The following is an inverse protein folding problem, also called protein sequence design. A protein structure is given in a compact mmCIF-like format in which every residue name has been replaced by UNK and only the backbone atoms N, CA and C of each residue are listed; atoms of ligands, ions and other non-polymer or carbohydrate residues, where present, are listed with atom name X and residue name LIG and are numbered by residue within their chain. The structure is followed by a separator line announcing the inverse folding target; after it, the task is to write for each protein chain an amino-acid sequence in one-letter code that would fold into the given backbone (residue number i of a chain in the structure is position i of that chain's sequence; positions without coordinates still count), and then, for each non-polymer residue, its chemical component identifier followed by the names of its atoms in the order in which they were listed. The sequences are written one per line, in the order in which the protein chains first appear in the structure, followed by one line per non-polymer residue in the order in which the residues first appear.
data_IF_680504680750
#
_entry.id   IF_680504680750
#
_cell.length_a   1.000
_cell.length_b   1.000
_cell.length_c   1.000
_cell.angle_alpha   90.00
_cell.angle_beta   90.00
_cell.angle_gamma   90.00
#
_symmetry.space_group_name_H-M   'P 1'
#
loop_
_entity.id
_entity.type
_entity.pdbx_description
1 polymer ?
#
# COMPACT_ATOMS: atom_id res chain seq x y z
N UNK A 1 -5.89 39.64 -34.45
CA UNK A 1 -6.15 39.48 -33.05
C UNK A 1 -7.45 38.33 -32.73
N UNK A 2 -8.86 38.96 -32.91
CA UNK A 2 -9.59 38.20 -32.50
C UNK A 2 -9.39 36.28 -32.55
N UNK A 3 -8.70 36.02 -33.40
CA UNK A 3 -8.62 34.29 -33.40
C UNK A 3 -7.19 34.11 -32.35
N UNK A 4 -6.33 34.85 -32.40
CA UNK A 4 -5.25 34.81 -31.24
C UNK A 4 -6.36 35.24 -29.86
N UNK A 5 -7.17 36.07 -29.09
CA UNK A 5 -7.74 35.94 -28.40
C UNK A 5 -8.72 34.18 -28.05
N UNK A 6 -9.21 34.10 -28.77
CA UNK A 6 -9.97 32.63 -28.89
C UNK A 6 -8.98 31.46 -28.34
N UNK A 7 -7.43 31.34 -29.29
CA UNK A 7 -6.94 29.95 -28.73
C UNK A 7 -6.54 30.91 -27.24
N UNK A 8 -5.78 31.59 -27.12
CA UNK A 8 -5.81 32.20 -25.15
C UNK A 8 -7.08 31.73 -23.97
N UNK A 9 -8.36 31.90 -24.33
CA UNK A 9 -9.07 31.68 -24.05
C UNK A 9 -9.47 30.37 -23.12
N UNK A 10 -9.24 29.47 -25.02
CA UNK A 10 -9.07 28.29 -24.71
C UNK A 10 -8.19 27.66 -23.86
N UNK A 11 -6.94 27.85 -24.17
CA UNK A 11 -5.83 27.68 -23.23
C UNK A 11 -6.44 27.52 -21.49
N UNK A 12 -6.78 29.00 -21.21
CA UNK A 12 -7.30 29.14 -20.11
C UNK A 12 -7.59 28.19 -19.39
N UNK A 13 -9.27 27.90 -20.32
CA UNK A 13 -9.99 27.36 -19.69
C UNK A 13 -9.33 25.72 -19.82
N UNK A 14 -8.76 25.06 -20.15
CA UNK A 14 -8.17 23.65 -20.43
C UNK A 14 -7.16 23.78 -19.41
N UNK A 15 -6.51 24.74 -18.85
CA UNK A 15 -5.49 25.11 -17.68
C UNK A 15 -6.04 25.10 -16.09
N UNK A 16 -7.35 25.50 -16.37
CA UNK A 16 -7.97 26.07 -15.28
C UNK A 16 -8.70 24.31 -14.48
N UNK A 17 -9.10 23.92 -16.33
CA UNK A 17 -9.74 22.04 -16.09
C UNK A 17 -8.64 21.48 -15.23
N UNK A 18 -7.24 21.21 -15.71
CA UNK A 18 -6.16 20.61 -15.05
C UNK A 18 -6.09 21.13 -13.76
N UNK A 19 -5.93 22.17 -13.60
CA UNK A 19 -5.86 22.46 -12.00
C UNK A 19 -6.92 22.26 -10.83
N UNK A 20 -8.23 22.24 -11.29
CA UNK A 20 -9.44 21.56 -10.60
C UNK A 20 -9.17 20.27 -10.41
N UNK A 21 -8.82 19.27 -11.46
CA UNK A 21 -8.46 18.08 -11.27
C UNK A 21 -7.15 17.50 -10.14
N UNK A 22 -6.49 18.34 -10.53
CA UNK A 22 -5.11 18.20 -9.26
C UNK A 22 -5.43 18.58 -8.10
N UNK A 23 -6.13 19.24 -7.80
CA UNK A 23 -6.92 19.80 -6.30
C UNK A 23 -7.67 18.61 -6.06
N UNK A 24 -8.25 17.77 -6.50
CA UNK A 24 -8.95 17.05 -6.15
C UNK A 24 -8.11 15.35 -6.02
N UNK A 25 -7.17 15.16 -6.45
CA UNK A 25 -5.98 14.40 -6.25
C UNK A 25 -5.79 14.09 -4.84
N UNK A 26 -6.44 13.16 -4.30
CA UNK A 26 -6.19 12.99 -3.16
C UNK A 26 -4.85 12.44 -2.40
N UNK A 27 -3.94 12.83 -1.72
CA UNK A 27 -2.55 12.56 -1.00
C UNK A 27 -2.91 10.85 -0.82
N UNK A 28 -2.42 9.88 -1.26
CA UNK A 28 -2.06 8.21 -0.48
C UNK A 28 -2.11 8.63 0.46
N UNK A 29 -0.94 9.30 1.07
CA UNK A 29 -0.47 9.35 1.99
C UNK A 29 -1.35 9.52 3.05
N UNK A 30 -2.52 10.78 3.02
CA UNK A 30 -3.56 11.51 4.02
C UNK A 30 -4.72 10.27 3.88
N UNK A 31 -4.54 9.21 2.85
CA UNK A 31 -5.75 8.17 2.85
C UNK A 31 -4.99 6.90 3.71
N UNK A 32 -3.80 6.49 3.80
CA UNK A 32 -2.95 6.12 4.93
C UNK A 32 -3.07 6.03 6.19
N UNK A 33 -3.12 7.29 6.74
CA UNK A 33 -3.05 7.35 7.95
C UNK A 33 -4.48 6.89 8.77
N UNK A 34 -3.76 6.32 9.83
CA UNK A 34 -5.17 5.71 10.54
C UNK A 34 -4.91 4.40 11.02
N UNK A 35 -5.58 3.73 11.27
CA UNK A 35 -5.57 2.21 12.35
C UNK A 35 -6.11 1.42 11.18
N UNK A 36 -5.49 0.23 11.21
CA UNK A 36 -5.45 -1.37 10.38
C UNK A 36 -5.28 -2.42 10.79
N UNK A 37 -6.95 -3.10 10.63
CA UNK A 37 -6.81 -4.33 10.90
C UNK A 37 -6.24 -5.31 10.33
N UNK A 38 -5.24 -6.10 10.67
CA UNK A 38 -5.03 -7.21 9.50
C UNK A 38 -6.41 -8.56 8.98
N UNK A 39 -6.84 -8.77 8.26
CA UNK A 39 -7.78 -9.52 7.82
C UNK A 39 -7.69 -10.96 6.89
N UNK A 40 -7.15 -10.83 6.19
CA UNK A 40 -6.69 -11.60 4.90
C UNK A 40 -5.33 -11.67 4.80
N UNK A 41 -4.66 -13.02 4.33
CA UNK A 41 -3.58 -13.34 3.53
C UNK A 41 -4.21 -14.14 2.25
N UNK A 42 -3.58 -13.99 1.32
CA UNK A 42 -4.34 -14.69 0.05
C UNK A 42 -2.60 -14.94 -1.02
N UNK A 43 -2.12 -15.77 -1.25
CA UNK A 43 -0.82 -16.49 -1.73
C UNK A 43 -1.39 -17.22 -3.21
N UNK A 44 -0.35 -16.05 -4.17
CA UNK A 44 -0.25 -16.72 -5.89
C UNK A 44 0.77 -17.28 -6.32
N UNK A 45 0.90 -18.77 -6.68
CA UNK A 45 1.97 -19.69 -7.06
C UNK A 45 1.97 -19.15 -8.69
N UNK A 46 2.91 -18.95 -9.10
CA UNK A 46 3.36 -18.64 -10.71
C UNK A 46 3.26 -19.73 -11.38
N UNK A 47 3.88 -21.15 -10.67
CA UNK A 47 3.73 -22.36 -11.19
C UNK A 47 2.84 -24.01 -11.31
N UNK A 48 1.50 -22.98 -11.03
CA UNK A 48 -0.02 -23.98 -11.03
C UNK A 48 -0.78 -22.94 -10.83
N UNK A 49 -1.75 -22.95 -12.10
CA UNK A 49 -3.01 -22.37 -11.91
C UNK A 49 -4.15 -22.67 -11.28
N UNK A 50 -3.63 -23.25 -10.45
CA UNK A 50 -4.60 -23.20 -8.62
C UNK A 50 -3.99 -22.00 -7.95
N UNK A 51 -5.52 -21.40 -8.32
CA UNK A 51 -5.45 -19.97 -6.99
C UNK A 51 -5.70 -21.29 -5.83
N UNK A 52 -4.85 -21.97 -5.12
CA UNK A 52 -5.42 -22.59 -3.57
C UNK A 52 -5.61 -21.42 -2.85
N UNK A 53 -6.54 -21.49 -2.50
CA UNK A 53 -7.17 -20.72 -1.30
C UNK A 53 -6.40 -21.40 -0.26
N UNK A 54 -5.21 -21.68 0.18
CA UNK A 54 -4.50 -22.19 1.42
C UNK A 54 -4.98 -21.00 2.72
N UNK A 55 -5.32 -21.68 3.47
CA UNK A 55 -5.61 -21.25 4.69
C UNK A 55 -4.42 -20.37 5.14
N UNK A 56 -5.53 -18.77 5.59
CA UNK A 56 -4.01 -17.84 6.04
C UNK A 56 -2.98 -18.19 6.98
N UNK A 57 -3.16 -19.13 7.84
CA UNK A 57 -1.66 -19.93 8.58
C UNK A 57 -1.14 -20.50 7.83
N UNK A 58 -1.05 -21.12 6.92
CA UNK A 58 -0.36 -21.87 5.82
C UNK A 58 0.02 -20.95 4.88
N UNK A 59 -0.61 -20.18 4.73
CA UNK A 59 0.25 -19.00 3.92
C UNK A 59 1.13 -18.13 4.55
N UNK A 60 0.66 -18.00 5.83
CA UNK A 60 1.98 -16.86 7.06
C UNK A 60 3.16 -17.95 6.96
N UNK A 61 3.11 -18.93 7.13
CA UNK A 61 4.47 -19.69 7.34
C UNK A 61 5.00 -20.01 5.94
N UNK A 62 4.41 -20.06 5.37
CA UNK A 62 5.07 -20.19 4.05
C UNK A 62 5.75 -18.65 3.31
N UNK A 63 5.18 -17.86 3.16
CA UNK A 63 5.37 -16.21 3.06
C UNK A 63 6.31 -15.44 4.05
N UNK A 64 6.41 -15.94 5.23
CA UNK A 64 6.74 -15.29 5.99
C UNK A 64 7.73 -15.01 7.15
N UNK A 65 8.28 -16.29 7.06
CA UNK A 65 9.55 -16.55 7.56
C UNK A 65 10.75 -15.56 7.97
N UNK A 66 10.60 -14.59 7.02
CA UNK A 66 11.58 -13.54 6.99
C UNK A 66 11.12 -12.23 6.86
N UNK A 67 9.55 -11.70 7.22
CA UNK A 67 8.53 -10.77 7.36
C UNK A 67 8.64 -10.21 8.67
N UNK A 68 8.66 -9.16 9.20
CA UNK A 68 8.22 -8.38 9.70
C UNK A 68 6.58 -8.43 10.34
N UNK A 69 6.18 -8.38 9.33
CA UNK A 69 4.49 -8.32 9.42
C UNK A 69 3.99 -9.38 10.53
N UNK A 70 4.56 -10.63 9.76
CA UNK A 70 3.94 -12.19 10.14
C UNK A 70 3.55 -11.83 12.17
N UNK A 71 3.83 -10.99 12.81
CA UNK A 71 3.52 -10.94 13.97
C UNK A 71 2.77 -10.09 14.60
N UNK A 72 2.46 -8.70 13.51
CA UNK A 72 1.45 -7.63 13.77
C UNK A 72 0.08 -7.61 12.90
N UNK A 73 -0.64 -7.83 14.60
CA UNK A 73 -2.55 -7.89 13.90
C UNK A 73 -2.78 -6.78 13.50
N UNK A 74 -2.38 -5.41 14.01
CA UNK A 74 -3.30 -4.10 13.61
C UNK A 74 -1.31 -3.27 13.39
N UNK A 75 -1.73 -1.95 12.56
CA UNK A 75 -1.13 -0.77 11.72
C UNK A 75 -1.56 0.11 12.29
N UNK A 76 -0.83 1.12 13.08
CA UNK A 76 -0.86 2.47 12.68
C UNK A 76 -0.49 3.01 12.32
N UNK A 77 -0.73 4.11 11.41
CA UNK A 77 0.14 5.04 10.33
C UNK A 77 0.11 6.43 10.96
N UNK A 78 1.18 6.95 11.21
CA UNK A 78 0.81 8.83 12.01
C UNK A 78 1.60 9.61 10.76
N UNK A 79 1.34 10.80 10.81
CA UNK A 79 1.53 11.60 9.79
C UNK A 79 2.82 11.71 9.31
N UNK A 80 3.59 12.08 10.53
CA UNK A 80 4.90 12.12 10.77
C UNK A 80 5.69 10.88 10.11
N UNK A 81 5.27 10.23 9.44
CA UNK A 81 5.79 9.05 8.61
C UNK A 81 6.08 7.54 9.76
N UNK A 82 5.89 8.01 10.86
CA UNK A 82 6.28 6.73 11.76
C UNK A 82 4.78 5.66 11.05
N UNK A 83 4.97 4.12 11.49
CA UNK A 83 4.12 2.83 12.43
C UNK A 83 4.24 2.57 13.19
N UNK A 84 3.39 2.19 13.55
CA UNK A 84 3.42 1.58 15.02
C UNK A 84 2.51 0.03 14.64
N UNK A 85 3.25 -1.14 15.00
CA UNK A 85 2.66 -2.36 14.77
C UNK A 85 2.61 -2.75 16.05
N UNK A 86 1.35 -3.46 16.09
CA UNK A 86 0.73 -3.80 17.45
C UNK A 86 0.44 -5.70 16.47
N UNK A 87 1.26 -6.09 17.88
CA UNK A 87 1.47 -7.99 17.81
C UNK A 87 0.39 -8.12 19.30
N UNK A 88 0.52 -9.76 18.70
CA UNK A 88 -0.11 -9.92 20.43
C UNK A 88 0.64 -10.21 21.70
N UNK A 89 2.21 -9.75 21.07
CA UNK A 89 2.90 -9.74 22.46
C UNK A 89 4.11 -8.92 22.25
N UNK A 90 3.64 -7.75 21.62
CA UNK A 90 5.11 -7.26 21.21
C UNK A 90 4.01 -5.38 20.69
N UNK A 91 4.83 -4.22 21.07
CA UNK A 91 4.64 -3.00 19.91
C UNK A 91 5.85 -2.99 19.65
N UNK A 92 6.27 -2.17 18.22
CA UNK A 92 7.17 -1.87 17.26
C UNK A 92 6.81 -0.44 16.40
N UNK A 93 7.96 -0.09 16.60
CA UNK A 93 7.96 1.31 16.04
C UNK A 93 9.09 1.43 14.68
N UNK A 94 8.00 2.13 13.75
CA UNK A 94 9.29 1.90 12.27
C UNK A 94 8.74 2.99 11.82
N UNK A 95 9.76 3.31 10.61
CA UNK A 95 9.27 4.42 9.62
C UNK A 95 8.43 3.65 8.69
N UNK A 96 7.86 4.92 7.82
CA UNK A 96 6.71 4.38 5.96
C UNK A 96 6.96 5.59 5.47
N UNK A 97 6.73 5.47 4.34
CA UNK A 97 7.24 6.53 3.17
C UNK A 97 6.22 5.65 2.19
N UNK A 98 5.51 6.64 1.57
CA UNK A 98 4.65 6.35 -0.31
C UNK A 98 5.48 6.47 -1.09
N UNK A 99 6.26 5.97 -1.86
CA UNK A 99 7.25 6.10 -3.01
C UNK A 99 6.32 5.48 -4.36
N UNK A 100 7.10 6.02 -5.39
CA UNK A 100 6.84 5.22 -7.04
C UNK A 100 5.88 5.77 -7.94
N UNK A 101 5.10 7.20 -7.08
CA UNK A 101 4.14 7.91 -7.42
C UNK A 101 2.69 7.18 -6.85
N UNK A 102 2.80 7.04 -5.37
CA UNK A 102 1.72 6.70 -4.87
C UNK A 102 1.13 4.98 -4.74
N UNK A 103 2.55 4.46 -5.30
CA UNK A 103 2.00 2.69 -5.61
C UNK A 103 3.24 1.88 -4.86
N UNK A 104 3.97 2.34 -4.04
CA UNK A 104 5.03 1.58 -3.23
C UNK A 104 4.83 2.40 -2.28
N UNK A 105 4.57 1.60 -0.85
CA UNK A 105 4.65 1.15 0.61
C UNK A 105 6.08 1.25 0.78
N UNK A 106 6.81 1.92 1.49
CA UNK A 106 8.18 2.19 2.00
C UNK A 106 8.26 1.46 3.50
N UNK A 107 8.40 0.51 4.04
CA UNK A 107 9.20 0.18 5.59
C UNK A 107 9.94 0.31 5.67
N UNK A 108 10.80 1.11 7.48
CA UNK A 108 11.97 1.01 7.12
C UNK A 108 11.99 0.42 8.81
N UNK A 109 13.29 -0.06 8.62
CA UNK A 109 13.68 -0.73 10.37
C UNK A 109 14.71 -0.99 10.09
N UNK A 110 15.58 0.22 11.03
CA UNK A 110 16.84 -0.12 11.17
C UNK A 110 17.64 -0.05 9.83
N UNK A 111 18.07 -0.93 9.49
CA UNK A 111 18.95 -0.93 7.79
C UNK A 111 18.28 -1.96 6.70
N UNK A 112 16.98 -2.53 7.75
CA UNK A 112 16.36 -3.23 6.64
C UNK A 112 14.88 -1.93 6.06
N UNK A 113 15.01 -2.51 4.56
CA UNK A 113 13.99 -1.87 3.97
C UNK A 113 13.03 -2.86 3.03
N UNK A 114 11.70 -2.50 3.62
CA UNK A 114 10.80 -3.49 2.85
C UNK A 114 9.60 -2.96 1.83
N UNK A 115 9.57 -3.27 1.06
CA UNK A 115 9.00 -2.56 -0.21
C UNK A 115 7.55 -3.52 -0.50
N UNK A 116 6.43 -2.79 -0.47
CA UNK A 116 5.34 -3.47 -0.77
C UNK A 116 4.21 -2.63 -1.78
N UNK A 117 3.77 -3.28 -2.66
CA UNK A 117 3.01 -3.16 -3.72
C UNK A 117 1.47 -2.50 -3.26
N UNK A 118 1.20 -1.22 -3.41
CA UNK A 118 -0.11 -0.85 -3.08
C UNK A 118 -1.13 -1.63 -4.33
N UNK A 119 -1.78 -2.26 -3.75
CA UNK A 119 -2.87 -2.57 -5.06
C UNK A 119 -4.41 -1.96 -4.70
N UNK A 120 -4.47 -1.42 -3.62
CA UNK A 120 -5.89 -0.78 -3.48
C UNK A 120 -5.62 -0.09 -1.93
N UNK A 121 -6.07 0.82 -2.17
CA UNK A 121 -5.96 2.31 -0.87
C UNK A 121 -7.11 3.00 -1.27
N UNK A 122 -7.94 2.88 0.01
CA UNK A 122 -9.33 3.17 0.22
C UNK A 122 -9.87 3.72 1.47
N UNK A 123 -10.53 4.53 1.84
CA UNK A 123 -10.83 4.67 3.32
C UNK A 123 -11.12 3.45 4.17
N UNK A 124 -11.55 2.53 3.95
CA UNK A 124 -11.91 1.38 4.50
C UNK A 124 -11.36 0.30 3.91
N UNK A 125 -10.40 0.19 2.91
CA UNK A 125 -9.60 -0.81 2.82
C UNK A 125 -8.30 -0.39 2.14
N UNK A 126 -7.13 -1.55 2.51
CA UNK A 126 -5.76 -1.66 2.40
C UNK A 126 -5.89 -2.82 1.90
N UNK A 127 -4.96 -2.80 0.54
CA UNK A 127 -4.34 -4.21 -0.06
C UNK A 127 -3.14 -3.85 -0.52
N UNK A 128 -2.01 -5.02 0.13
CA UNK A 128 -0.56 -4.77 -0.31
C UNK A 128 -0.41 -5.88 -0.99
N UNK A 129 0.80 -6.30 -1.78
CA UNK A 129 1.54 -7.15 -2.67
C UNK A 129 2.90 -6.76 -2.20
N UNK A 130 3.26 -8.74 -2.19
CA UNK A 130 5.15 -8.58 -1.73
C UNK A 130 5.17 -9.52 -2.94
N UNK A 131 6.06 -9.58 -3.64
CA UNK A 131 6.70 -10.44 -4.06
C UNK A 131 7.72 -11.11 -2.72
N UNK A 132 7.53 -12.45 -3.44
CA UNK A 132 8.88 -13.37 -2.24
C UNK A 132 9.65 -13.87 -3.19
N UNK A 133 11.45 -13.36 -2.94
CA UNK A 133 12.17 -14.17 -3.70
C UNK A 133 12.26 -15.77 -2.80
N UNK A 134 11.39 -16.34 -2.32
CA UNK A 134 11.90 -17.78 -2.03
C UNK A 134 11.87 -18.42 -3.20
N UNK A 135 11.82 -19.96 -3.13
CA UNK A 135 11.97 -20.93 -4.49
C UNK A 135 10.97 -20.76 -5.13
N UNK A 136 10.05 -20.36 -4.60
CA UNK A 136 8.13 -20.53 -5.02
C UNK A 136 8.09 -19.08 -5.26
N UNK A 137 8.40 -18.30 -6.84
CA UNK A 137 8.24 -17.35 -7.33
C UNK A 137 6.17 -17.04 -7.10
N UNK A 138 5.76 -16.30 -5.95
CA UNK A 138 4.73 -15.82 -6.36
C UNK A 138 4.54 -14.63 -4.95
N UNK A 139 3.23 -14.23 -5.18
CA UNK A 139 2.50 -12.48 -4.73
C UNK A 139 1.44 -13.25 -3.67
N UNK A 140 2.13 -12.59 -2.36
CA UNK A 140 1.51 -12.73 -1.56
C UNK A 140 1.03 -11.24 -1.37
N UNK A 141 -0.68 -11.62 -1.08
CA UNK A 141 -1.77 -10.31 -1.22
C UNK A 141 -1.90 -10.18 0.68
N UNK A 142 -1.70 -9.28 1.17
CA UNK A 142 -2.29 -9.00 2.62
C UNK A 142 -3.06 -8.03 2.25
N UNK A 143 -5.00 -8.48 3.08
CA UNK A 143 -5.90 -7.12 3.10
C UNK A 143 -5.95 -6.82 4.23
N UNK A 144 -6.29 -5.58 4.56
CA UNK A 144 -6.66 -4.57 5.74
C UNK A 144 -7.62 -3.88 5.98
N UNK A 145 -8.60 -3.09 6.92
CA UNK A 145 -9.68 -2.91 6.82
C UNK A 145 -9.42 -1.52 8.12
N UNK A 146 -9.60 -0.67 8.05
CA UNK A 146 -10.11 0.28 8.80
C UNK A 146 -10.65 0.56 9.87
N UNK A 147 -10.06 0.72 11.34
CA UNK A 147 -10.60 0.51 12.26
C UNK A 147 -10.66 2.04 12.87
#
# INVERSE_FOLDING_TARGET
MKTLARYSMILGLSVLLIVILACQATNPENLMEGKWKECRWEYERSDLQLSVKQSSETVKAIAGENLMIHKAEQWCFYPNGLLRLHGASYTRDLHWAIKGRGNILELKYGTIIEHYQLSQLTPKKLVLNFETETQMRGIARLTFERI
#
